data_IF_341970118830
#
_entry.id   IF_341970118830
#
_cell.length_a   1.000
_cell.length_b   1.000
_cell.length_c   1.000
_cell.angle_alpha   90.00
_cell.angle_beta   90.00
_cell.angle_gamma   90.00
#
_symmetry.space_group_name_H-M   'P 1'
#
loop_
_entity.id
_entity.type
_entity.pdbx_description
1 polymer ?
#
# COMPACT_ATOMS: atom_id res chain seq x y z
N UNK A 1 21.66 26.12 -49.05
CA UNK A 1 22.45 26.45 -48.04
C UNK A 1 21.96 26.35 -46.66
N UNK A 2 21.75 25.18 -46.33
CA UNK A 2 20.88 24.72 -44.90
C UNK A 2 21.53 25.63 -43.60
N UNK A 3 21.06 26.38 -43.23
CA UNK A 3 21.09 26.83 -42.15
C UNK A 3 20.82 26.24 -40.97
N UNK A 4 22.18 25.48 -39.95
CA UNK A 4 22.59 25.14 -39.13
C UNK A 4 22.04 26.31 -38.00
N UNK A 5 21.02 25.61 -36.91
CA UNK A 5 20.85 26.60 -35.81
C UNK A 5 21.52 25.69 -34.80
N UNK A 6 22.41 26.49 -34.20
CA UNK A 6 22.85 26.01 -32.89
C UNK A 6 22.30 25.52 -31.88
N UNK A 7 22.06 24.22 -31.45
CA UNK A 7 21.49 23.64 -30.55
C UNK A 7 22.25 24.06 -28.60
N UNK A 8 21.35 24.71 -28.09
CA UNK A 8 21.28 25.15 -26.78
C UNK A 8 21.30 24.01 -25.61
N UNK A 9 22.55 23.33 -25.56
CA UNK A 9 21.88 22.79 -24.40
C UNK A 9 21.28 23.27 -22.84
N UNK A 10 20.08 22.54 -22.52
CA UNK A 10 19.36 23.16 -21.00
C UNK A 10 20.09 22.07 -20.49
N UNK A 11 20.76 22.99 -19.11
CA UNK A 11 21.25 22.10 -17.99
C UNK A 11 19.50 21.22 -16.75
N UNK A 12 18.53 21.62 -17.36
CA UNK A 12 17.40 21.15 -16.57
C UNK A 12 16.95 19.73 -17.57
N UNK A 13 17.02 18.42 -17.12
CA UNK A 13 16.79 17.72 -16.87
C UNK A 13 15.13 17.73 -16.67
N UNK A 14 14.46 17.68 -17.54
CA UNK A 14 12.98 17.28 -17.77
C UNK A 14 12.88 16.27 -16.73
N UNK A 15 11.81 16.01 -15.24
CA UNK A 15 11.38 14.75 -14.27
C UNK A 15 10.48 14.45 -14.88
N UNK A 16 10.38 13.30 -14.41
CA UNK A 16 8.89 13.03 -14.32
C UNK A 16 8.03 13.12 -13.20
N UNK A 17 6.52 13.01 -13.04
CA UNK A 17 5.67 13.38 -12.30
C UNK A 17 5.99 12.41 -11.01
N UNK A 18 6.30 12.90 -9.92
CA UNK A 18 6.58 11.29 -8.97
C UNK A 18 5.84 11.40 -8.05
N UNK A 19 4.99 10.13 -7.23
CA UNK A 19 4.10 9.82 -6.41
C UNK A 19 4.97 9.49 -5.42
N UNK A 20 4.81 10.17 -3.53
CA UNK A 20 5.97 9.48 -2.68
C UNK A 20 4.87 8.49 -2.55
N UNK A 21 5.44 7.37 -1.27
CA UNK A 21 4.86 6.17 -1.19
C UNK A 21 3.65 6.43 -0.30
N UNK A 22 2.63 6.13 -0.69
CA UNK A 22 1.05 6.02 -0.41
C UNK A 22 0.42 4.95 0.22
N UNK A 23 1.10 3.89 0.28
CA UNK A 23 0.78 2.83 0.91
C UNK A 23 1.50 2.40 3.26
N UNK A 24 2.69 3.46 3.19
CA UNK A 24 3.33 3.89 3.64
C UNK A 24 2.71 3.81 5.58
N UNK A 25 1.58 4.74 5.75
CA UNK A 25 0.62 5.04 6.70
C UNK A 25 -0.14 4.00 6.91
N UNK A 26 -0.27 2.68 5.87
CA UNK A 26 -1.17 1.72 5.80
C UNK A 26 -0.85 0.37 6.11
N UNK A 27 0.58 0.44 6.73
CA UNK A 27 0.96 -1.05 7.11
C UNK A 27 1.62 -0.51 8.65
N UNK A 28 2.00 -1.98 9.10
CA UNK A 28 2.26 -1.65 10.54
C UNK A 28 3.90 -1.89 10.55
N UNK A 29 4.73 -1.61 11.19
CA UNK A 29 5.88 -1.71 11.08
C UNK A 29 6.48 -2.26 12.58
N UNK A 30 5.92 -2.56 13.06
CA UNK A 30 6.28 -2.96 14.46
C UNK A 30 7.11 -4.40 14.77
N UNK A 31 7.26 -5.25 13.98
CA UNK A 31 8.35 -6.38 14.04
C UNK A 31 9.21 -6.12 13.70
N UNK A 32 10.48 -6.39 14.33
CA UNK A 32 12.13 -6.05 14.13
C UNK A 32 12.33 -7.19 13.12
N UNK A 33 13.16 -7.15 11.88
CA UNK A 33 13.71 -8.47 11.07
C UNK A 33 15.22 -7.73 10.96
N UNK A 34 15.86 -7.36 11.90
CA UNK A 34 17.09 -6.96 12.54
C UNK A 34 17.50 -8.68 12.31
N UNK A 35 18.70 -8.77 11.70
CA UNK A 35 19.39 -10.43 11.73
C UNK A 35 18.71 -11.47 11.05
N UNK A 36 17.82 -11.30 11.34
CA UNK A 36 16.71 -12.91 10.63
C UNK A 36 15.70 -12.50 9.08
N UNK A 37 15.65 -13.73 8.60
CA UNK A 37 14.61 -13.64 7.53
C UNK A 37 13.54 -13.92 7.88
N UNK A 38 13.26 -14.78 8.56
CA UNK A 38 11.55 -15.18 9.22
C UNK A 38 11.32 -14.58 10.90
N UNK A 39 10.09 -14.02 11.14
CA UNK A 39 9.65 -13.73 12.07
C UNK A 39 8.16 -14.57 12.48
N UNK A 40 8.38 -15.08 13.63
CA UNK A 40 7.08 -15.44 13.96
C UNK A 40 6.16 -14.58 15.11
N UNK A 41 5.05 -14.45 14.11
CA UNK A 41 4.05 -13.82 15.04
C UNK A 41 3.06 -14.81 15.84
N UNK A 42 2.98 -14.75 16.92
CA UNK A 42 1.67 -15.46 17.95
C UNK A 42 0.90 -14.77 18.37
N UNK A 43 -0.21 -15.60 18.42
CA UNK A 43 -1.39 -15.44 18.41
C UNK A 43 -2.28 -16.14 19.59
N UNK A 44 -3.22 -15.70 20.85
CA UNK A 44 -3.97 -16.73 21.71
C UNK A 44 -5.15 -16.16 21.66
N UNK A 45 -5.89 -17.36 21.21
CA UNK A 45 -7.26 -17.64 20.66
C UNK A 45 -7.71 -17.24 22.42
N UNK A 46 -8.86 -17.05 22.28
CA UNK A 46 -9.97 -16.65 23.01
C UNK A 46 -10.93 -17.39 23.78
N UNK A 47 -11.21 -17.71 24.67
CA UNK A 47 -12.56 -19.13 25.33
C UNK A 47 -13.40 -18.12 25.58
N UNK A 48 -14.59 -18.99 25.20
CA UNK A 48 -15.74 -18.27 25.38
C UNK A 48 -16.33 -18.51 26.76
N UNK A 49 -17.13 -17.41 27.44
CA UNK A 49 -17.53 -17.06 28.44
C UNK A 49 -18.56 -18.16 29.01
N UNK A 50 -18.82 -19.26 29.64
CA UNK A 50 -20.04 -19.63 30.16
C UNK A 50 -19.77 -19.31 31.95
N UNK A 51 -21.78 -19.43 32.23
CA UNK A 51 -21.81 -19.04 33.02
C UNK A 51 -21.79 -19.65 34.58
N UNK A 52 -21.46 -18.60 35.49
CA UNK A 52 -20.84 -19.44 36.94
C UNK A 52 -22.38 -20.29 37.39
N UNK A 53 -22.07 -21.52 37.74
CA UNK A 53 -23.06 -22.22 38.52
C UNK A 53 -22.65 -22.49 40.23
N UNK A 54 -23.79 -22.27 41.00
CA UNK A 54 -23.52 -21.81 41.74
C UNK A 54 -23.39 -23.35 42.94
N UNK A 55 -23.55 -24.78 42.13
CA UNK A 55 -23.56 -25.99 42.73
C UNK A 55 -22.74 -26.89 41.98
N UNK A 56 -21.94 -27.67 42.17
CA UNK A 56 -21.16 -28.68 41.35
C UNK A 56 -19.88 -28.22 41.34
N UNK A 57 -18.87 -29.20 40.93
CA UNK A 57 -17.35 -29.31 40.93
C UNK A 57 -17.04 -28.55 39.39
N UNK A 58 -17.78 -28.67 38.76
CA UNK A 58 -17.41 -27.49 37.29
C UNK A 58 -17.71 -25.88 37.45
N UNK A 59 -18.20 -25.17 38.82
CA UNK A 59 -18.56 -24.09 39.02
C UNK A 59 -18.52 -22.80 37.84
N UNK A 60 -17.02 -22.70 37.57
CA UNK A 60 -16.31 -22.17 36.62
C UNK A 60 -16.72 -22.59 34.93
N UNK A 61 -17.39 -23.60 34.50
CA UNK A 61 -17.25 -24.25 33.35
C UNK A 61 -16.06 -25.40 33.21
N UNK A 62 -15.76 -25.67 31.91
CA UNK A 62 -14.72 -26.63 31.70
C UNK A 62 -13.46 -25.91 31.59
N UNK A 63 -12.68 -26.21 32.16
CA UNK A 63 -11.35 -25.93 31.78
C UNK A 63 -10.33 -26.00 30.81
N UNK A 64 -10.33 -24.80 29.79
CA UNK A 64 -9.33 -25.05 28.49
C UNK A 64 -8.03 -24.79 29.01
N UNK A 65 -7.21 -25.96 28.32
CA UNK A 65 -5.83 -24.90 28.10
C UNK A 65 -5.98 -24.29 26.64
N UNK A 66 -5.13 -23.03 27.42
CA UNK A 66 -4.60 -21.93 26.28
C UNK A 66 -3.58 -22.36 25.48
N UNK A 67 -3.92 -22.60 24.18
CA UNK A 67 -3.14 -22.96 22.88
C UNK A 67 -2.39 -21.33 22.17
N UNK A 68 -1.22 -21.42 21.55
CA UNK A 68 -1.39 -20.59 20.47
C UNK A 68 -1.19 -21.28 19.31
N UNK A 69 -1.50 -19.66 18.78
CA UNK A 69 -1.41 -19.86 17.11
C UNK A 69 -0.05 -19.11 16.66
N UNK A 70 0.76 -19.88 15.67
CA UNK A 70 2.33 -19.07 15.36
C UNK A 70 2.38 -18.81 13.48
N UNK A 71 1.73 -17.78 13.39
CA UNK A 71 2.28 -17.43 11.45
C UNK A 71 3.46 -17.15 12.04
N UNK A 72 4.19 -17.61 10.69
CA UNK A 72 5.68 -17.57 9.94
C UNK A 72 5.64 -17.39 9.00
N UNK A 73 5.99 -15.38 9.12
CA UNK A 73 6.60 -14.34 7.78
C UNK A 73 8.16 -14.50 7.41
N UNK A 74 8.09 -14.64 6.29
CA UNK A 74 9.87 -14.86 5.58
C UNK A 74 9.84 -14.30 4.49
N UNK A 75 10.70 -13.30 4.38
CA UNK A 75 10.91 -12.23 3.46
C UNK A 75 11.37 -12.75 2.31
N UNK A 76 10.50 -12.48 1.33
CA UNK A 76 11.10 -13.28 -0.18
C UNK A 76 11.41 -12.45 -1.21
N UNK A 77 10.76 -10.87 -1.21
CA UNK A 77 11.48 -10.06 -2.14
C UNK A 77 12.73 -9.39 -2.03
N UNK A 78 13.73 -9.75 -2.81
CA UNK A 78 14.88 -9.56 -3.03
C UNK A 78 15.04 -9.01 -4.84
N UNK A 79 15.13 -7.59 -4.39
CA UNK A 79 15.02 -6.44 -5.76
C UNK A 79 16.19 -5.78 -5.81
N UNK A 80 16.96 -5.62 -7.03
CA UNK A 80 18.47 -4.95 -7.54
C UNK A 80 18.38 -4.55 -8.67
N UNK A 81 18.79 -3.36 -8.62
CA UNK A 81 19.46 -2.41 -10.13
C UNK A 81 20.79 -1.84 -10.36
N UNK A 82 21.61 -1.75 -11.15
CA UNK A 82 22.74 -1.74 -11.30
C UNK A 82 22.39 -0.39 -12.66
N UNK A 83 22.94 0.66 -12.62
CA UNK A 83 23.22 1.37 -13.46
C UNK A 83 24.19 2.28 -13.87
N UNK A 84 25.14 1.96 -14.97
CA UNK A 84 26.73 2.39 -15.15
C UNK A 84 26.59 4.07 -16.25
N UNK A 85 26.77 5.02 -15.70
CA UNK A 85 27.21 6.12 -16.34
C UNK A 85 28.32 6.22 -16.53
N UNK A 86 29.01 6.20 -17.99
CA UNK A 86 30.25 6.44 -18.53
C UNK A 86 30.19 8.20 -18.64
N UNK A 87 32.66 8.31 -18.31
CA UNK A 87 32.80 9.69 -18.14
C UNK A 87 32.39 10.74 -19.66
N UNK A 88 32.50 10.04 -20.45
CA UNK A 88 32.29 10.78 -21.48
C UNK A 88 31.10 11.16 -21.65
N UNK A 89 29.56 10.37 -21.44
CA UNK A 89 28.51 10.96 -21.04
C UNK A 89 27.99 12.11 -19.68
N UNK A 90 29.43 11.51 -19.10
CA UNK A 90 28.83 12.86 -17.79
C UNK A 90 29.35 13.94 -18.48
N UNK A 91 30.52 14.31 -18.69
CA UNK A 91 31.20 15.38 -19.63
C UNK A 91 30.27 16.25 -20.35
N UNK A 92 29.82 15.22 -21.63
CA UNK A 92 29.04 15.96 -22.79
C UNK A 92 27.88 15.78 -22.44
N UNK A 93 27.06 15.94 -21.28
CA UNK A 93 26.00 16.21 -20.44
C UNK A 93 26.63 17.70 -19.55
N UNK A 94 27.23 17.69 -19.31
CA UNK A 94 27.57 19.18 -18.57
C UNK A 94 27.22 18.44 -17.08
N UNK A 95 27.58 17.29 -16.62
CA UNK A 95 27.11 16.75 -15.49
C UNK A 95 25.51 16.90 -14.81
N UNK A 96 24.55 16.74 -15.95
CA UNK A 96 23.10 16.60 -15.34
C UNK A 96 23.21 15.13 -15.13
N UNK A 97 23.72 13.98 -15.45
CA UNK A 97 23.45 12.99 -15.14
C UNK A 97 24.25 12.34 -13.70
N UNK A 98 24.60 13.03 -12.61
CA UNK A 98 25.14 12.97 -11.20
C UNK A 98 24.50 11.73 -10.40
N UNK A 99 25.52 10.79 -9.88
CA UNK A 99 24.84 9.76 -9.65
C UNK A 99 24.15 9.82 -8.81
N UNK A 100 23.81 10.61 -7.69
CA UNK A 100 22.94 11.07 -6.41
C UNK A 100 21.13 11.15 -7.13
N UNK A 101 21.24 11.89 -8.33
CA UNK A 101 19.85 12.47 -9.18
C UNK A 101 19.50 11.04 -9.92
N UNK A 102 19.91 10.40 -10.53
CA UNK A 102 19.84 9.00 -11.25
C UNK A 102 19.46 7.76 -10.30
N UNK A 103 20.06 8.09 -9.08
CA UNK A 103 19.47 7.17 -7.56
C UNK A 103 18.38 7.25 -7.03
N UNK A 104 18.40 9.11 -6.80
CA UNK A 104 16.92 9.34 -6.94
C UNK A 104 15.94 9.56 -7.26
N UNK A 105 15.77 9.47 -8.66
CA UNK A 105 14.95 8.53 -9.81
C UNK A 105 14.57 7.38 -10.04
N UNK A 106 15.37 5.98 -9.33
CA UNK A 106 15.17 5.50 -9.48
C UNK A 106 14.48 4.88 -8.52
N UNK A 107 14.93 5.20 -7.48
CA UNK A 107 13.99 5.07 -6.31
C UNK A 107 12.65 5.60 -6.27
N UNK A 108 12.36 6.93 -6.88
CA UNK A 108 11.24 7.45 -6.70
C UNK A 108 10.11 6.96 -7.83
N UNK A 109 10.55 6.97 -8.79
CA UNK A 109 9.88 6.51 -10.24
C UNK A 109 9.96 4.98 -10.33
N UNK A 110 10.33 4.46 -9.94
CA UNK A 110 10.42 2.74 -9.98
C UNK A 110 10.38 1.93 -8.69
N UNK A 111 11.26 2.10 -7.88
CA UNK A 111 11.21 1.14 -6.48
C UNK A 111 9.88 1.62 -5.78
N UNK A 112 9.22 3.04 -5.31
CA UNK A 112 8.33 2.89 -4.67
C UNK A 112 6.93 2.54 -4.95
N UNK A 113 6.99 2.94 -6.86
CA UNK A 113 5.61 2.55 -7.18
C UNK A 113 5.77 0.66 -7.14
N UNK A 114 6.34 0.02 -7.19
CA UNK A 114 6.56 -1.49 -7.18
C UNK A 114 5.86 -1.56 -5.64
N UNK A 115 7.06 -1.31 -4.94
CA UNK A 115 6.11 -1.48 -3.36
C UNK A 115 4.53 -1.49 -2.84
N UNK A 116 4.54 0.16 -3.50
CA UNK A 116 3.36 0.47 -3.47
C UNK A 116 1.98 -0.79 -4.18
N UNK A 117 2.26 -0.99 -5.56
CA UNK A 117 1.83 -1.89 -5.70
C UNK A 117 1.75 -3.61 -5.34
N UNK A 118 2.52 -3.90 -4.60
CA UNK A 118 2.88 -4.90 -4.34
C UNK A 118 2.27 -5.60 -2.83
N UNK A 119 2.37 -4.09 -1.96
CA UNK A 119 1.45 -3.86 -0.69
C UNK A 119 -0.31 -3.93 -0.80
N UNK A 120 -0.68 -3.01 -2.02
CA UNK A 120 -1.95 -3.24 -2.21
C UNK A 120 -2.63 -4.76 -2.73
N UNK A 121 -1.62 -5.15 -4.14
CA UNK A 121 -2.41 -6.55 -4.37
C UNK A 121 -2.30 -7.24 -3.25
N UNK A 122 -1.21 -7.58 -2.35
CA UNK A 122 -1.40 -8.69 -0.98
C UNK A 122 -3.25 -8.13 0.08
N UNK A 123 -2.76 -6.62 0.25
CA UNK A 123 -4.03 -6.59 0.57
C UNK A 123 -5.14 -7.07 0.25
N UNK A 124 -5.10 -6.62 -0.94
CA UNK A 124 -6.24 -7.23 -1.94
C UNK A 124 -6.48 -8.60 -1.92
N UNK A 125 -5.40 -9.41 -2.27
CA UNK A 125 -5.33 -10.97 -2.27
C UNK A 125 -5.94 -11.50 -0.73
N UNK A 126 -5.52 -11.46 0.13
CA UNK A 126 -5.73 -11.38 1.47
C UNK A 126 -7.72 -11.10 2.13
N UNK A 127 -7.91 -9.83 1.62
CA UNK A 127 -9.13 -9.64 1.79
C UNK A 127 -10.21 -10.73 0.88
N UNK A 128 -9.79 -10.58 -0.41
CA UNK A 128 -10.28 -11.63 -1.08
C UNK A 128 -11.06 -12.95 -0.52
N UNK A 129 -10.13 -13.48 -0.07
CA UNK A 129 -10.17 -14.63 0.90
C UNK A 129 -11.03 -15.04 1.68
N UNK A 130 -11.45 -13.78 2.59
CA UNK A 130 -11.95 -13.66 3.87
C UNK A 130 -13.68 -12.65 4.09
N UNK A 131 -13.81 -11.78 2.85
CA UNK A 131 -14.62 -10.94 3.02
C UNK A 131 -15.47 -11.45 1.77
N UNK A 132 -16.91 -11.52 1.71
CA UNK A 132 -17.41 -11.76 0.60
C UNK A 132 -17.18 -10.68 -0.89
N UNK A 133 -16.75 -11.47 -1.52
CA UNK A 133 -16.45 -10.40 -2.73
C UNK A 133 -18.08 -9.68 -3.48
N UNK A 134 -18.65 -9.10 -3.84
CA UNK A 134 -19.56 -8.50 -4.97
C UNK A 134 -18.97 -8.52 -6.47
N UNK A 135 -19.28 -9.05 -6.98
CA UNK A 135 -19.14 -8.80 -8.93
C UNK A 135 -19.64 -7.74 -9.07
N UNK A 136 -20.80 -6.81 -8.68
CA UNK A 136 -21.32 -5.95 -8.81
C UNK A 136 -20.90 -4.58 -9.32
N UNK A 137 -20.91 -4.09 -10.73
CA UNK A 137 -20.29 -2.91 -11.55
C UNK A 137 -20.52 -1.60 -10.69
N UNK A 138 -19.43 -0.97 -10.68
CA UNK A 138 -19.50 0.33 -9.52
C UNK A 138 -19.77 1.62 -10.72
N UNK A 139 -20.61 2.72 -10.15
CA UNK A 139 -21.27 3.23 -10.97
C UNK A 139 -21.92 4.39 -9.87
N UNK A 140 -21.62 6.01 -11.11
CA UNK A 140 -21.76 6.80 -9.66
C UNK A 140 -22.96 6.42 -9.22
N UNK A 141 -23.97 5.84 -9.20
CA UNK A 141 -25.92 5.29 -8.39
C UNK A 141 -25.39 4.71 -7.54
N UNK A 142 -24.18 4.08 -7.86
CA UNK A 142 -24.21 2.81 -6.38
C UNK A 142 -22.83 2.76 -5.28
N UNK A 143 -21.94 3.93 -6.16
CA UNK A 143 -20.56 4.00 -5.14
C UNK A 143 -20.70 4.39 -3.94
N UNK A 144 -21.25 5.08 -3.65
CA UNK A 144 -21.33 5.45 -1.73
C UNK A 144 -22.24 4.26 -1.06
N UNK A 145 -23.38 3.62 -1.81
CA UNK A 145 -23.79 2.15 -1.18
C UNK A 145 -22.71 1.37 -1.03
N UNK A 146 -21.88 0.84 -1.96
CA UNK A 146 -20.93 0.23 -2.33
C UNK A 146 -19.64 0.33 -0.65
N UNK A 147 -19.57 1.59 -0.76
CA UNK A 147 -18.50 2.07 0.05
C UNK A 147 -19.19 1.86 1.48
N UNK A 148 -20.47 2.16 2.16
CA UNK A 148 -21.02 1.62 3.01
C UNK A 148 -21.11 0.76 3.14
N UNK A 149 -21.67 -0.59 2.48
CA UNK A 149 -21.95 -2.02 2.65
C UNK A 149 -20.32 -2.63 3.10
N UNK A 150 -19.08 -1.89 2.35
CA UNK A 150 -17.76 -2.43 3.31
C UNK A 150 -17.86 -2.10 4.85
N UNK A 151 -18.26 -0.59 5.04
CA UNK A 151 -18.04 -0.20 6.24
C UNK A 151 -18.71 -1.18 7.33
N UNK A 152 -20.19 -1.22 6.87
CA UNK A 152 -20.53 -2.65 7.53
C UNK A 152 -20.44 -3.53 7.92
N UNK A 153 -19.45 -4.33 6.80
CA UNK A 153 -18.96 -5.61 7.17
C UNK A 153 -17.61 -5.44 7.97
N UNK A 154 -17.00 -4.20 7.82
CA UNK A 154 -15.45 -3.65 8.91
C UNK A 154 -16.63 -3.99 10.40
N UNK A 155 -17.41 -3.22 10.29
CA UNK A 155 -18.04 -2.47 11.85
C UNK A 155 -18.52 -4.25 12.09
N UNK A 156 -18.76 -5.02 11.49
CA UNK A 156 -19.89 -6.38 11.89
C UNK A 156 -18.83 -6.90 12.45
N UNK A 157 -17.55 -7.01 12.08
CA UNK A 157 -16.46 -7.36 12.08
C UNK A 157 -15.35 -6.62 13.40
N UNK A 158 -15.68 -6.15 14.33
CA UNK A 158 -15.72 -5.35 15.02
C UNK A 158 -14.31 -4.47 15.16
N UNK A 159 -13.96 -4.48 13.97
CA UNK A 159 -12.28 -3.52 13.75
C UNK A 159 -12.88 -1.73 13.51
N UNK A 160 -12.33 -1.14 14.60
CA UNK A 160 -11.92 0.02 14.99
C UNK A 160 -12.62 1.10 13.72
N UNK A 161 -13.03 2.10 13.37
CA UNK A 161 -13.52 2.77 13.10
C UNK A 161 -12.29 4.20 12.42
N UNK A 162 -11.62 4.23 13.76
CA UNK A 162 -10.32 4.92 13.39
C UNK A 162 -9.14 4.66 12.97
N UNK A 163 -8.70 5.01 12.29
CA UNK A 163 -7.10 4.43 11.52
C UNK A 163 -7.75 3.79 10.23
N UNK A 164 -9.02 3.80 9.62
CA UNK A 164 -9.34 3.38 8.12
C UNK A 164 -9.03 4.03 6.99
N UNK A 165 -8.00 3.35 6.53
CA UNK A 165 -7.78 3.59 5.00
C UNK A 165 -8.20 3.16 3.55
N UNK A 166 -8.77 4.15 2.94
CA UNK A 166 -9.44 2.94 1.61
C UNK A 166 -8.15 3.52 0.50
N UNK A 167 -7.96 2.64 -0.35
CA UNK A 167 -7.38 2.67 -1.45
C UNK A 167 -8.40 2.57 -2.25
N UNK A 168 -8.31 3.52 -3.36
CA UNK A 168 -9.37 3.38 -4.16
C UNK A 168 -8.44 4.41 -5.75
N UNK A 169 -9.57 3.33 -6.66
CA UNK A 169 -9.01 4.35 -8.25
C UNK A 169 -9.64 5.29 -8.49
N UNK A 170 -8.85 6.12 -9.49
CA UNK A 170 -9.65 7.65 -9.87
C UNK A 170 -10.66 7.31 -10.31
N UNK A 171 -11.24 6.55 -10.93
CA UNK A 171 -12.36 6.09 -11.26
C UNK A 171 -13.64 6.14 -10.32
N UNK A 172 -13.64 5.38 -9.49
CA UNK A 172 -14.15 5.12 -8.14
C UNK A 172 -14.23 6.78 -7.36
N UNK A 173 -13.15 7.52 -7.33
CA UNK A 173 -13.14 8.16 -6.68
C UNK A 173 -13.93 9.28 -6.91
N UNK A 174 -13.95 9.58 -8.73
CA UNK A 174 -14.86 10.01 -9.30
C UNK A 174 -16.64 9.63 -9.52
N UNK A 175 -16.39 8.81 -9.04
CA UNK A 175 -17.83 7.84 -9.00
C UNK A 175 -18.58 8.22 -7.39
N UNK A 176 -17.95 8.42 -6.34
CA UNK A 176 -18.24 8.90 -5.37
C UNK A 176 -18.74 10.54 -5.46
N UNK A 177 -17.48 11.30 -6.27
CA UNK A 177 -18.54 12.33 -5.90
C UNK A 177 -19.42 12.99 -6.63
N UNK A 178 -19.89 11.94 -7.42
CA UNK A 178 -20.66 11.86 -8.42
C UNK A 178 -21.99 11.73 -7.72
N UNK A 179 -22.08 10.89 -7.11
CA UNK A 179 -22.91 9.74 -6.24
C UNK A 179 -24.44 10.74 -5.56
N UNK A 180 -25.49 10.60 -5.53
CA UNK A 180 -26.67 11.76 -4.64
C UNK A 180 -26.95 11.13 -3.92
N UNK A 181 -26.32 10.07 -3.28
CA UNK A 181 -26.20 9.79 -1.84
C UNK A 181 -25.45 10.46 -1.05
N UNK A 182 -24.20 10.76 -1.76
CA UNK A 182 -22.76 11.54 -0.98
C UNK A 182 -23.68 12.91 -1.04
N UNK A 183 -23.62 13.21 -1.78
CA UNK A 183 -23.94 14.84 -2.33
C UNK A 183 -25.40 15.38 -1.54
N UNK A 184 -26.37 14.37 -1.17
CA UNK A 184 -27.76 14.88 -0.81
C UNK A 184 -27.80 14.75 0.81
N UNK A 185 -26.31 14.05 1.09
CA UNK A 185 -25.92 13.83 3.11
C UNK A 185 -25.46 14.53 3.93
N UNK A 186 -24.91 16.32 2.74
CA UNK A 186 -24.11 17.15 3.55
C UNK A 186 -23.80 18.73 2.93
N UNK A 187 -24.06 19.69 3.35
CA UNK A 187 -23.67 20.94 3.13
C UNK A 187 -22.06 20.90 2.60
N UNK A 188 -21.35 20.52 3.59
CA UNK A 188 -19.88 20.21 3.66
C UNK A 188 -19.57 18.86 2.68
N UNK A 189 -20.38 17.74 2.19
CA UNK A 189 -20.14 17.00 0.81
C UNK A 189 -19.65 17.89 -0.08
N UNK A 190 -21.17 18.81 -0.02
CA UNK A 190 -21.05 20.23 -1.39
C UNK A 190 -20.00 20.73 -1.81
N UNK A 191 -19.42 21.57 -0.37
CA UNK A 191 -18.57 21.94 -0.49
C UNK A 191 -17.10 21.59 -0.61
N UNK A 192 -17.10 20.15 -0.18
CA UNK A 192 -15.50 19.16 -0.45
C UNK A 192 -15.72 19.00 -1.94
N UNK A 193 -16.62 19.12 -2.04
CA UNK A 193 -17.07 18.66 -3.99
C UNK A 193 -16.44 19.49 -4.34
N UNK A 194 -16.50 21.20 -4.29
CA UNK A 194 -16.33 22.09 -4.83
C UNK A 194 -15.06 22.47 -4.27
N UNK A 195 -14.50 22.40 -3.60
CA UNK A 195 -12.96 22.07 -3.04
C UNK A 195 -12.01 21.77 -4.32
N UNK A 196 -12.73 20.18 -4.54
CA UNK A 196 -11.57 18.70 -5.17
C UNK A 196 -11.12 18.00 -3.67
N UNK A 197 -11.24 18.45 -2.92
CA UNK A 197 -10.57 17.64 -1.92
C UNK A 197 -11.95 16.55 -0.83
N UNK A 198 -11.27 15.55 -1.08
CA UNK A 198 -12.16 14.63 -0.99
C UNK A 198 -11.01 13.51 -0.05
N UNK A 199 -10.61 14.40 1.56
CA UNK A 199 -9.74 13.54 2.50
C UNK A 199 -10.27 12.42 3.14
N UNK A 200 -11.20 12.58 3.32
CA UNK A 200 -12.47 11.43 4.05
C UNK A 200 -13.84 11.09 4.25
N UNK A 201 -14.30 10.33 4.39
CA UNK A 201 -15.74 9.81 3.91
C UNK A 201 -15.91 8.64 5.16
N UNK A 202 -17.10 9.29 5.69
CA UNK A 202 -17.33 8.39 6.85
C UNK A 202 -16.45 8.23 8.20
N UNK A 203 -15.50 8.44 8.53
CA UNK A 203 -14.59 8.82 9.45
C UNK A 203 -12.97 7.64 8.53
N UNK A 204 -13.53 7.74 7.26
CA UNK A 204 -12.16 6.82 6.12
C UNK A 204 -11.54 8.29 5.69
N UNK A 205 -10.12 7.40 5.77
CA UNK A 205 -9.05 8.79 5.07
C UNK A 205 -9.09 7.68 3.48
N UNK A 206 -9.73 8.60 2.70
CA UNK A 206 -9.62 8.10 1.07
C UNK A 206 -8.39 8.58 0.58
N UNK A 207 -7.85 7.13 -0.11
CA UNK A 207 -6.29 7.38 -1.13
C UNK A 207 -6.41 7.19 -2.44
N UNK A 208 -6.78 8.30 -3.21
CA UNK A 208 -6.75 7.62 -4.61
C UNK A 208 -5.15 7.30 -5.17
N UNK A 209 -4.97 6.35 -5.78
CA UNK A 209 -4.21 5.53 -6.49
C UNK A 209 -4.81 5.24 -7.59
N UNK A 210 -3.28 5.37 -8.64
CA UNK A 210 -3.18 5.06 -10.45
C UNK A 210 -3.90 3.87 -10.26
N UNK A 211 -4.35 3.26 -11.20
CA UNK A 211 -5.18 2.28 -11.60
C UNK A 211 -4.03 1.34 -11.91
N UNK A 212 -3.20 0.98 -12.01
CA UNK A 212 -1.40 0.28 -12.50
C UNK A 212 -1.30 -0.27 -10.81
N UNK A 213 -1.62 0.76 -9.62
CA UNK A 213 -1.32 -0.22 -8.11
C UNK A 213 -2.17 -1.12 -8.07
N UNK A 214 -3.14 -0.62 -8.41
CA UNK A 214 -4.57 -2.04 -8.16
C UNK A 214 -5.09 -3.35 -9.20
N UNK A 215 -4.88 -4.09 -8.34
CA UNK A 215 -5.57 -5.08 -9.36
C UNK A 215 -6.24 -5.21 -9.87
N UNK A 216 -6.47 -5.51 -11.63
CA UNK A 216 -7.48 -4.92 -12.37
C UNK A 216 -9.11 -5.19 -12.12
N UNK A 217 -9.29 -5.97 -11.41
CA UNK A 217 -10.95 -6.45 -10.64
C UNK A 217 -11.04 -5.75 -9.71
N UNK A 218 -10.44 -4.97 -8.87
CA UNK A 218 -10.49 -4.03 -7.81
C UNK A 218 -10.57 -2.34 -7.63
N UNK A 219 -11.79 -2.22 -7.31
CA UNK A 219 -12.70 -0.94 -7.12
C UNK A 219 -11.49 0.17 -6.35
N UNK A 220 -11.79 -0.61 -4.89
CA UNK A 220 -11.37 0.01 -3.72
C UNK A 220 -10.79 -0.90 -2.62
N UNK A 221 -9.89 -0.98 -1.85
CA UNK A 221 -9.45 -1.42 -0.93
C UNK A 221 -9.73 -0.62 0.82
N UNK A 222 -10.05 -1.32 1.43
CA UNK A 222 -10.37 -0.44 2.44
C UNK A 222 -9.15 -1.44 3.95
N UNK A 223 -8.42 -1.15 4.56
CA UNK A 223 -7.49 -1.57 5.34
C UNK A 223 -7.21 -0.60 7.01
N UNK A 224 -7.07 -1.80 7.72
CA UNK A 224 -6.60 -0.72 9.04
C UNK A 224 -5.00 -1.27 9.20
N UNK A 225 -4.22 0.14 9.70
CA UNK A 225 -3.02 -0.51 9.59
C UNK A 225 -2.16 -1.34 10.15
N UNK A 226 -2.82 -1.84 11.49
CA UNK A 226 -2.17 -2.54 12.52
C UNK A 226 -2.84 -3.95 11.67
N UNK A 227 -3.44 -4.61 10.40
CA UNK A 227 -3.37 -5.87 9.50
C UNK A 227 -2.12 -6.46 8.68
N UNK A 228 -1.55 -4.87 8.00
CA UNK A 228 -0.68 -5.54 7.29
C UNK A 228 0.60 -5.21 7.84
N UNK A 229 1.83 -6.07 8.11
CA UNK A 229 3.23 -5.55 7.91
C UNK A 229 3.70 -5.31 6.88
N UNK A 230 4.30 -4.44 6.94
CA UNK A 230 5.28 -4.16 5.91
C UNK A 230 6.68 -3.93 6.40
N UNK A 231 7.29 -4.91 5.63
CA UNK A 231 9.04 -5.48 6.14
C UNK A 231 9.83 -4.42 5.19
N UNK A 232 10.68 -3.84 5.71
CA UNK A 232 11.75 -3.09 5.36
C UNK A 232 12.90 -3.84 5.61
N UNK A 233 13.95 -4.33 5.21
CA UNK A 233 15.11 -5.25 5.75
C UNK A 233 16.29 -4.54 5.12
N UNK A 234 16.60 -4.61 4.25
CA UNK A 234 17.72 -4.04 3.05
C UNK A 234 17.74 -2.86 2.68
N UNK A 235 18.78 -1.79 2.73
CA UNK A 235 18.31 -0.97 2.00
C UNK A 235 20.00 -0.53 1.65
N UNK A 236 20.68 -1.37 0.49
CA UNK A 236 21.66 -0.84 0.18
C UNK A 236 22.02 0.39 -1.40
N UNK A 237 22.46 0.95 -0.85
CA UNK A 237 23.09 1.83 -1.95
C UNK A 237 24.47 2.21 -2.06
N UNK A 238 24.92 2.30 -3.08
CA UNK A 238 26.08 2.57 -3.29
C UNK A 238 27.02 3.16 -5.14
N UNK A 239 27.69 3.73 -5.20
CA UNK A 239 27.76 4.80 -5.76
C UNK A 239 29.38 4.46 -6.15
N UNK A 240 30.02 3.88 -6.87
CA UNK A 240 31.00 3.60 -7.25
C UNK A 240 31.68 5.00 -7.91
N UNK A 241 32.53 5.14 -7.47
CA UNK A 241 33.67 5.69 -8.90
C UNK A 241 34.43 5.25 -9.34
N UNK A 242 34.88 5.06 -11.25
CA UNK A 242 36.32 4.27 -11.45
C UNK A 242 35.76 3.25 -11.22
N UNK A 243 34.40 2.22 -11.02
CA UNK A 243 34.98 0.38 -10.92
C UNK A 243 35.87 -0.48 -12.54
N UNK A 244 36.18 -1.48 -11.64
CA UNK A 244 37.08 -2.02 -12.94
C UNK A 244 35.97 -2.43 -14.04
N UNK A 245 36.67 -2.04 -15.18
CA UNK A 245 36.06 -2.04 -16.56
C UNK A 245 35.39 -1.12 -17.50
N UNK A 246 35.04 -0.20 -16.32
CA UNK A 246 34.30 1.30 -16.54
C UNK A 246 34.94 1.93 -16.68
N UNK A 247 35.23 3.33 -17.04
CA UNK A 247 35.37 4.70 -16.63
C UNK A 247 34.16 5.61 -16.50
N UNK A 248 34.02 6.03 -15.55
CA UNK A 248 32.47 6.60 -15.09
C UNK A 248 32.28 5.92 -13.79
N UNK A 249 31.04 6.40 -12.95
CA UNK A 249 30.36 6.26 -12.51
C UNK A 249 29.54 4.78 -12.46
N UNK A 250 29.16 3.76 -11.34
CA UNK A 250 27.98 2.36 -11.30
C UNK A 250 27.46 2.54 -10.38
N UNK A 251 25.83 3.00 -10.36
CA UNK A 251 25.14 2.75 -9.02
C UNK A 251 24.29 1.32 -8.69
N UNK A 252 24.95 1.19 -7.63
CA UNK A 252 24.19 -0.43 -7.52
C UNK A 252 23.08 0.06 -6.23
N UNK A 253 21.69 -0.24 -6.91
CA UNK A 253 20.74 -0.55 -5.66
C UNK A 253 20.25 -2.11 -5.55
N UNK A 254 20.42 -2.13 -4.25
CA UNK A 254 19.65 -3.41 -3.92
C UNK A 254 18.75 -3.31 -2.43
N UNK A 255 17.30 -3.60 -2.42
CA UNK A 255 16.15 -3.16 -1.57
C UNK A 255 15.67 -4.42 -1.24
N UNK A 256 15.39 -5.16 -0.19
CA UNK A 256 14.53 -5.84 0.39
C UNK A 256 13.27 -5.72 1.06
N UNK A 257 12.38 -6.23 0.63
CA UNK A 257 11.48 -5.56 1.31
C UNK A 257 9.83 -6.98 1.02
N UNK A 258 8.99 -6.90 1.84
CA UNK A 258 7.89 -7.83 2.06
C UNK A 258 6.76 -7.26 2.52
N UNK A 259 5.38 -7.99 2.45
CA UNK A 259 4.23 -7.46 3.07
C UNK A 259 3.23 -8.56 3.61
N UNK A 260 3.01 -8.65 4.80
CA UNK A 260 2.11 -9.88 5.36
C UNK A 260 1.23 -9.50 5.93
N UNK A 261 -0.02 -10.33 5.86
CA UNK A 261 -1.48 -9.94 6.40
C UNK A 261 -1.32 -11.15 7.70
N UNK A 262 -1.93 -9.91 8.83
CA UNK A 262 -1.66 -10.83 9.93
C UNK A 262 -3.25 -11.72 10.27
N UNK A 263 -3.46 -13.05 9.93
CA UNK A 263 -4.05 -14.02 10.27
C UNK A 263 -5.17 -13.81 11.72
N UNK A 264 -4.87 -13.31 12.33
CA UNK A 264 -5.56 -13.27 13.45
C UNK A 264 -6.44 -11.83 13.38
N UNK A 265 -5.94 -10.54 12.11
CA UNK A 265 -6.47 -9.17 12.29
C UNK A 265 -7.30 -9.16 10.34
N UNK A 266 -6.82 -10.52 9.76
CA UNK A 266 -7.49 -10.44 8.27
C UNK A 266 -8.50 -9.75 7.94
N UNK A 267 -9.56 -9.94 9.00
CA UNK A 267 -11.20 -9.53 9.26
C UNK A 267 -11.14 -7.92 8.97
N UNK A 268 -9.92 -7.16 9.22
CA UNK A 268 -9.60 -5.65 8.88
C UNK A 268 -9.96 -4.92 7.42
N UNK A 269 -9.64 -5.96 6.66
CA UNK A 269 -9.11 -5.54 4.86
C UNK A 269 -10.53 -5.90 4.53
N UNK A 270 -11.20 -5.06 3.49
CA UNK A 270 -11.92 -5.42 2.71
C UNK A 270 -11.63 -4.67 1.11
N UNK A 271 -12.05 -5.54 0.10
CA UNK A 271 -11.61 -5.63 -1.18
C UNK A 271 -12.78 -5.98 -1.83
N UNK A 272 -13.52 -4.39 -2.55
CA UNK A 272 -14.46 -4.89 -3.71
C UNK A 272 -14.05 -5.09 -5.10
N UNK A 273 -14.36 -6.44 -5.44
CA UNK A 273 -13.97 -6.62 -7.04
C UNK A 273 -15.41 -6.23 -7.58
N UNK A 274 -14.97 -5.74 -9.00
CA UNK A 274 -15.54 -5.21 -10.21
C UNK A 274 -16.19 -6.68 -10.94
N UNK A 275 -17.23 -6.84 -11.71
CA UNK A 275 -17.24 -7.84 -12.83
C UNK A 275 -16.37 -7.46 -13.96
N UNK A 276 -15.16 -8.57 -14.59
CA UNK A 276 -14.70 -8.54 -15.28
C UNK A 276 -15.93 -8.28 -16.54
#
# INVERSE_FOLDING_TARGET
MAINYAAKFDTKVVERFQLKSLTEAAVNSDYVWSGVSTVNAYSYPTTALSDYVLTGAARYGVAAEQQNTVQTMTVAKDRSATITADRKTLDDTNSTAQGNKILSRQINEVLIPEIDTYRIGVMSAAAITNLATTTLAISATNAYSSFLTAQESLGNAKVPVEGRIAFCTYAFYSFIKLDAGFVLASDVAMEKRINGMMGMVDGVKIVPVPSSYMPATVAFVICHPSVTVGVKKLEDYKIHDNPPGLSGIQIDLRYRYDAFVLTSKVNGLYSWKIAI
#
